data_IF_749004966361
#
_entry.id   IF_749004966361
#
_cell.length_a   1.000
_cell.length_b   1.000
_cell.length_c   1.000
_cell.angle_alpha   90.00
_cell.angle_beta   90.00
_cell.angle_gamma   90.00
#
_symmetry.space_group_name_H-M   'P 1'
#
loop_
_entity.id
_entity.type
_entity.pdbx_description
1 polymer ?
#
# COMPACT_ATOMS: atom_id res chain seq x y z
N UNK A 1 0.81 -36.53 -72.37
CA UNK A 1 1.00 -35.00 -71.52
C UNK A 1 -0.25 -35.21 -70.78
N UNK A 2 0.26 -35.47 -69.73
CA UNK A 2 -0.14 -36.11 -68.56
C UNK A 2 -0.21 -35.19 -67.20
N UNK A 3 -1.32 -34.52 -67.24
CA UNK A 3 -2.37 -34.24 -65.87
C UNK A 3 -1.51 -33.71 -65.18
N UNK A 4 -1.54 -32.45 -64.67
CA UNK A 4 -1.03 -31.61 -63.81
C UNK A 4 -1.59 -30.43 -62.88
N UNK A 5 -2.72 -30.66 -62.67
CA UNK A 5 -4.00 -29.70 -62.66
C UNK A 5 -4.64 -30.07 -61.39
N UNK A 6 -4.64 -31.12 -60.78
CA UNK A 6 -5.65 -31.57 -59.74
C UNK A 6 -5.27 -31.65 -58.51
N UNK A 7 -4.23 -31.21 -57.82
CA UNK A 7 -3.33 -31.04 -57.01
C UNK A 7 -3.57 -29.80 -55.96
N UNK A 8 -3.50 -28.47 -56.09
CA UNK A 8 -3.73 -27.92 -55.75
C UNK A 8 -4.91 -27.37 -54.82
N UNK A 9 -6.37 -27.32 -55.93
CA UNK A 9 -7.69 -26.87 -55.33
C UNK A 9 -8.22 -28.24 -54.34
N UNK A 10 -6.99 -29.44 -54.22
CA UNK A 10 -7.57 -30.22 -52.96
C UNK A 10 -7.31 -29.89 -51.77
N UNK A 11 -5.81 -28.99 -51.47
CA UNK A 11 -4.97 -28.74 -50.66
C UNK A 11 -5.83 -27.35 -50.43
N UNK A 12 -6.27 -26.41 -51.16
CA UNK A 12 -7.30 -25.24 -50.60
C UNK A 12 -8.30 -25.30 -49.94
N UNK A 13 -8.61 -26.35 -50.68
CA UNK A 13 -10.20 -26.90 -49.95
C UNK A 13 -10.21 -28.17 -48.92
N UNK A 14 -8.77 -28.25 -48.39
CA UNK A 14 -8.51 -28.95 -47.13
C UNK A 14 -8.34 -27.73 -46.12
N UNK A 15 -7.50 -26.39 -46.42
CA UNK A 15 -7.57 -25.35 -45.81
C UNK A 15 -8.47 -24.49 -45.30
N UNK A 16 -9.18 -24.39 -46.43
CA UNK A 16 -10.23 -23.67 -45.85
C UNK A 16 -11.19 -24.63 -44.65
N UNK A 17 -11.90 -25.76 -45.16
CA UNK A 17 -12.43 -26.34 -44.44
C UNK A 17 -11.30 -26.40 -42.61
N UNK A 18 -10.37 -26.48 -42.58
CA UNK A 18 -9.65 -26.81 -41.31
C UNK A 18 -9.80 -24.95 -40.93
N UNK A 19 -9.47 -24.20 -41.34
CA UNK A 19 -9.68 -22.57 -41.00
C UNK A 19 -11.14 -22.64 -40.64
N UNK A 20 -12.36 -22.58 -40.88
CA UNK A 20 -13.76 -23.22 -40.41
C UNK A 20 -13.97 -24.25 -39.14
N UNK A 21 -13.22 -24.97 -39.34
CA UNK A 21 -13.03 -25.72 -38.20
C UNK A 21 -12.41 -25.22 -37.01
N UNK A 22 -11.36 -24.34 -37.16
CA UNK A 22 -10.74 -23.82 -36.13
C UNK A 22 -11.62 -22.09 -35.55
N UNK A 23 -12.08 -22.04 -36.78
CA UNK A 23 -12.69 -20.77 -36.11
C UNK A 23 -13.90 -21.46 -35.04
N UNK A 24 -14.68 -22.41 -35.63
CA UNK A 24 -15.93 -23.01 -34.80
C UNK A 24 -15.28 -23.36 -33.22
N UNK A 25 -14.27 -24.11 -33.58
CA UNK A 25 -13.53 -24.51 -31.43
C UNK A 25 -12.92 -23.15 -31.24
N UNK A 26 -11.98 -22.33 -31.82
CA UNK A 26 -11.70 -21.13 -31.21
C UNK A 26 -13.23 -20.20 -30.73
N UNK A 27 -14.51 -20.00 -31.60
CA UNK A 27 -15.62 -19.74 -30.60
C UNK A 27 -16.00 -20.61 -29.65
N UNK A 28 -15.67 -22.08 -29.61
CA UNK A 28 -15.95 -23.00 -28.16
C UNK A 28 -15.19 -22.60 -27.01
N UNK A 29 -13.44 -22.84 -27.65
CA UNK A 29 -12.77 -22.34 -26.53
C UNK A 29 -12.86 -20.46 -26.00
N UNK A 30 -13.32 -19.60 -26.53
CA UNK A 30 -13.74 -18.11 -25.74
C UNK A 30 -14.98 -18.08 -25.34
N UNK A 31 -15.83 -19.36 -25.64
CA UNK A 31 -17.03 -19.61 -24.40
C UNK A 31 -16.67 -20.07 -23.37
N UNK A 32 -15.74 -21.41 -23.20
CA UNK A 32 -15.23 -21.86 -22.37
C UNK A 32 -14.59 -21.15 -21.47
N UNK A 33 -14.00 -20.16 -22.06
CA UNK A 33 -12.84 -18.98 -21.18
C UNK A 33 -13.75 -18.07 -20.57
N UNK A 34 -14.99 -17.23 -21.35
CA UNK A 34 -15.59 -16.77 -20.88
C UNK A 34 -16.23 -16.90 -19.51
N UNK A 35 -16.91 -18.04 -19.67
CA UNK A 35 -17.39 -19.13 -18.71
C UNK A 35 -16.69 -19.15 -17.29
N UNK A 36 -15.21 -19.36 -17.82
CA UNK A 36 -14.28 -19.91 -16.73
C UNK A 36 -14.27 -18.31 -15.70
N UNK A 37 -13.92 -17.10 -16.42
CA UNK A 37 -13.95 -15.98 -16.53
C UNK A 37 -14.68 -15.23 -15.55
N UNK A 38 -15.91 -15.50 -15.86
CA UNK A 38 -17.14 -15.13 -15.37
C UNK A 38 -17.24 -15.91 -13.76
N UNK A 39 -16.74 -16.93 -13.56
CA UNK A 39 -17.04 -17.71 -12.27
C UNK A 39 -16.05 -17.18 -11.38
N UNK A 40 -14.56 -16.67 -12.05
CA UNK A 40 -13.50 -16.11 -11.41
C UNK A 40 -13.59 -14.68 -10.91
N UNK A 41 -14.31 -14.09 -11.72
CA UNK A 41 -14.94 -12.08 -11.37
C UNK A 41 -16.05 -12.66 -10.07
N UNK A 42 -17.19 -13.66 -10.38
CA UNK A 42 -18.18 -13.57 -9.54
C UNK A 42 -17.43 -13.97 -8.27
N UNK A 43 -16.25 -15.08 -7.96
CA UNK A 43 -15.72 -15.21 -6.82
C UNK A 43 -14.96 -14.09 -6.24
N UNK A 44 -14.29 -13.75 -7.00
CA UNK A 44 -13.09 -12.45 -6.52
C UNK A 44 -14.30 -11.10 -6.18
N UNK A 45 -15.24 -11.05 -6.49
CA UNK A 45 -16.52 -9.97 -6.68
C UNK A 45 -17.16 -9.97 -4.83
N UNK A 46 -17.40 -11.55 -4.85
CA UNK A 46 -17.79 -11.84 -3.51
C UNK A 46 -17.13 -11.55 -2.41
N UNK A 47 -15.32 -11.83 -2.56
CA UNK A 47 -14.69 -11.81 -1.54
C UNK A 47 -14.63 -10.33 -1.34
N UNK A 48 -14.07 -9.76 -2.66
CA UNK A 48 -14.16 -8.15 -2.35
C UNK A 48 -15.32 -7.75 -1.04
N UNK A 49 -16.37 -8.04 -1.85
CA UNK A 49 -17.73 -7.52 -0.82
C UNK A 49 -17.83 -7.58 0.48
N UNK A 50 -17.00 -9.17 1.14
CA UNK A 50 -16.76 -9.61 2.26
C UNK A 50 -15.86 -8.83 2.80
N UNK A 51 -14.50 -8.49 2.23
CA UNK A 51 -13.42 -7.26 2.86
C UNK A 51 -14.47 -6.29 2.92
N UNK A 52 -14.66 -5.57 2.37
CA UNK A 52 -15.67 -4.00 1.90
C UNK A 52 -16.89 -3.70 3.13
N UNK A 53 -17.70 -5.24 3.50
CA UNK A 53 -18.14 -4.56 4.66
C UNK A 53 -18.33 -5.05 5.74
N UNK A 54 -16.91 -6.04 6.13
CA UNK A 54 -16.44 -6.19 6.83
C UNK A 54 -15.79 -4.82 7.76
N UNK A 55 -15.02 -4.09 6.84
CA UNK A 55 -15.51 -2.22 7.63
C UNK A 55 -15.89 -1.61 7.57
N UNK A 56 -17.41 -2.00 7.27
CA UNK A 56 -18.83 -1.06 7.63
C UNK A 56 -19.61 -1.51 8.98
N UNK A 57 -18.81 -1.67 10.03
CA UNK A 57 -19.32 -1.37 11.24
C UNK A 57 -18.97 -0.28 12.47
N UNK A 58 -18.02 0.79 12.14
CA UNK A 58 -18.58 2.08 13.07
C UNK A 58 -17.95 3.15 12.33
N UNK A 59 -18.46 4.09 12.58
CA UNK A 59 -18.42 5.89 11.82
C UNK A 59 -17.04 6.31 12.35
N UNK A 60 -16.86 7.41 11.74
CA UNK A 60 -15.09 7.69 11.55
C UNK A 60 -15.54 9.19 12.64
N UNK A 61 -14.26 8.59 13.76
CA UNK A 61 -13.59 9.80 14.55
C UNK A 61 -12.14 9.96 14.50
N UNK A 62 -11.33 10.16 13.17
CA UNK A 62 -10.18 9.81 12.94
C UNK A 62 -8.95 11.29 13.35
N UNK A 63 -9.80 12.28 14.16
CA UNK A 63 -9.55 13.68 14.35
C UNK A 63 -9.26 13.88 15.58
N UNK A 64 -9.40 13.35 17.05
CA UNK A 64 -9.44 13.89 18.14
C UNK A 64 -8.28 12.75 19.26
N UNK A 65 -7.31 11.35 18.66
CA UNK A 65 -7.09 10.63 19.60
C UNK A 65 -5.48 11.33 19.71
N UNK A 66 -5.51 12.38 20.38
CA UNK A 66 -3.97 11.90 20.70
C UNK A 66 -3.63 11.41 22.35
N UNK A 67 -4.67 12.67 23.53
CA UNK A 67 -5.27 12.32 24.24
C UNK A 67 -5.43 10.79 24.96
N UNK A 68 -6.36 10.18 23.86
CA UNK A 68 -6.74 8.77 23.98
C UNK A 68 -5.79 7.78 23.80
N UNK A 69 -4.96 7.68 23.25
CA UNK A 69 -3.85 6.73 23.16
C UNK A 69 -3.07 6.52 23.87
N UNK A 70 -2.33 7.51 24.57
CA UNK A 70 -1.70 7.70 26.01
C UNK A 70 -2.36 7.08 26.88
N UNK A 71 -4.10 7.23 27.31
CA UNK A 71 -4.42 6.54 28.65
C UNK A 71 -4.87 4.99 28.01
N UNK A 72 -4.92 4.87 26.73
CA UNK A 72 -4.53 3.46 26.56
C UNK A 72 -3.47 2.50 26.53
N UNK A 73 -2.11 3.64 26.53
CA UNK A 73 -1.52 2.83 26.22
C UNK A 73 -0.63 2.41 28.21
N UNK A 74 -1.44 2.67 28.90
CA UNK A 74 -0.69 2.68 30.30
C UNK A 74 -1.77 1.37 30.98
N UNK A 75 -2.72 1.45 29.90
CA UNK A 75 -3.67 -0.38 30.20
C UNK A 75 -3.02 -1.24 29.82
N UNK A 76 -1.95 -1.17 29.29
CA UNK A 76 -1.36 -2.40 28.33
C UNK A 76 -1.03 -3.50 29.67
N UNK A 77 -0.75 -3.83 30.61
CA UNK A 77 -0.51 -4.98 31.34
C UNK A 77 -1.85 -5.14 31.78
N UNK A 78 -2.85 -4.84 31.97
CA UNK A 78 -4.61 -5.44 31.96
C UNK A 78 -5.15 -6.07 31.45
N UNK A 79 -4.80 -5.40 30.10
CA UNK A 79 -5.14 -6.11 28.49
C UNK A 79 -4.20 -7.13 28.25
N UNK A 80 -3.07 -6.88 28.74
CA UNK A 80 -2.40 -9.11 28.58
C UNK A 80 -2.86 -9.37 29.64
N UNK A 81 -2.95 -9.59 30.62
CA UNK A 81 -3.68 -10.28 31.80
C UNK A 81 -5.17 -10.48 31.05
N UNK A 82 -6.00 -9.54 30.48
CA UNK A 82 -7.14 -10.20 29.61
C UNK A 82 -7.40 -11.16 28.96
N UNK A 83 -5.90 -11.17 28.14
CA UNK A 83 -6.02 -11.89 27.13
C UNK A 83 -5.72 -13.36 27.27
N UNK A 84 -4.68 -13.64 28.58
CA UNK A 84 -4.71 -14.95 28.94
C UNK A 84 -5.50 -15.46 30.49
N UNK A 85 -6.56 -14.89 30.52
CA UNK A 85 -7.91 -14.91 31.48
C UNK A 85 -8.83 -16.24 30.83
N UNK A 86 -9.16 -17.07 31.52
CA UNK A 86 -10.14 -17.90 31.15
C UNK A 86 -11.64 -17.79 30.92
N UNK A 87 -11.93 -16.69 31.04
CA UNK A 87 -12.90 -15.97 30.51
C UNK A 87 -13.50 -15.52 29.44
N UNK A 88 -13.98 -15.67 28.18
CA UNK A 88 -14.19 -15.41 27.23
C UNK A 88 -14.73 -14.17 26.95
N UNK A 89 -15.64 -13.59 27.71
CA UNK A 89 -15.81 -12.25 27.76
C UNK A 89 -14.60 -11.60 27.93
N UNK A 90 -13.81 -11.85 29.00
CA UNK A 90 -12.44 -10.92 29.32
C UNK A 90 -11.78 -10.62 28.36
N UNK A 91 -11.25 -11.87 27.45
CA UNK A 91 -10.80 -11.80 26.19
C UNK A 91 -11.17 -11.37 24.79
N UNK A 92 -12.14 -11.45 24.69
CA UNK A 92 -12.87 -11.11 23.48
C UNK A 92 -12.85 -9.28 24.23
N UNK A 93 -12.80 -9.26 24.63
CA UNK A 93 -12.83 -7.16 25.23
C UNK A 93 -11.29 -6.93 25.06
N UNK A 94 -10.27 -7.52 25.56
CA UNK A 94 -8.69 -7.39 26.02
C UNK A 94 -8.31 -7.16 24.20
N UNK A 95 -8.72 -8.41 23.23
CA UNK A 95 -8.23 -8.91 21.95
C UNK A 95 -9.00 -7.13 21.19
N UNK A 96 -10.15 -7.07 21.49
CA UNK A 96 -10.37 -5.91 20.68
C UNK A 96 -9.68 -4.40 21.13
N UNK A 97 -9.27 -4.14 22.66
CA UNK A 97 -8.55 -3.04 22.47
C UNK A 97 -7.27 -3.49 21.88
N UNK A 98 -6.58 -4.20 21.84
CA UNK A 98 -5.45 -4.68 21.25
C UNK A 98 -5.29 -4.24 19.67
N UNK A 99 -6.56 -4.98 19.29
CA UNK A 99 -6.55 -4.83 17.68
C UNK A 99 -6.74 -3.45 17.29
N UNK A 100 -7.49 -2.68 18.37
CA UNK A 100 -7.98 -0.98 18.30
C UNK A 100 -6.54 -0.75 18.66
N UNK A 101 -5.92 -0.87 19.25
CA UNK A 101 -4.07 0.21 19.43
C UNK A 101 -3.70 -0.29 18.25
N UNK A 102 -3.56 -1.43 17.77
CA UNK A 102 -2.66 -1.66 16.50
C UNK A 102 -3.21 -1.11 15.22
N UNK A 103 -4.65 -0.84 14.90
CA UNK A 103 -5.13 -0.28 13.79
C UNK A 103 -5.02 1.01 13.86
N UNK A 104 -5.20 1.61 15.19
CA UNK A 104 -5.05 3.15 15.05
C UNK A 104 -3.25 3.80 14.96
N UNK A 105 -2.63 2.70 15.33
CA UNK A 105 -0.89 3.22 15.35
C UNK A 105 -0.43 2.83 13.75
N UNK A 106 -0.63 2.50 12.80
CA UNK A 106 -0.41 1.90 11.41
C UNK A 106 -1.18 1.16 10.78
N UNK A 107 -1.46 2.58 9.72
CA UNK A 107 -2.22 1.96 8.59
C UNK A 107 -0.93 1.99 7.57
N UNK A 108 -0.40 2.89 7.89
CA UNK A 108 0.99 3.29 6.99
C UNK A 108 2.68 2.92 7.95
N UNK A 109 3.21 2.30 7.66
CA UNK A 109 4.69 2.69 7.97
C UNK A 109 5.45 3.74 7.25
N UNK A 110 5.54 4.97 7.77
CA UNK A 110 6.10 6.18 8.06
C UNK A 110 7.49 5.89 6.61
N UNK A 111 6.85 6.50 6.03
CA UNK A 111 8.47 6.59 5.10
C UNK A 111 9.22 7.71 5.12
N UNK A 112 10.45 6.66 5.47
CA UNK A 112 11.77 7.07 6.16
C UNK A 112 12.06 8.94 5.43
N UNK A 113 11.54 9.04 3.96
CA UNK A 113 11.87 9.90 3.12
C UNK A 113 10.93 10.81 3.97
N UNK A 114 9.57 10.70 4.27
CA UNK A 114 8.83 12.02 4.21
C UNK A 114 9.09 12.58 5.66
N UNK A 115 9.55 11.77 6.48
CA UNK A 115 9.62 11.69 8.37
C UNK A 115 10.86 12.59 8.30
N UNK A 116 12.19 12.52 7.76
CA UNK A 116 13.24 13.11 7.86
C UNK A 116 13.29 14.40 7.18
N UNK A 117 12.39 14.86 5.84
CA UNK A 117 11.41 15.61 5.35
C UNK A 117 11.16 16.84 6.21
N UNK A 118 9.70 16.15 6.51
CA UNK A 118 9.02 16.60 7.75
C UNK A 118 9.88 17.42 9.23
N UNK A 119 10.77 16.79 9.40
CA UNK A 119 11.57 16.78 10.36
C UNK A 119 12.26 18.09 9.62
N UNK A 120 13.02 18.54 9.02
CA UNK A 120 14.14 19.39 8.90
C UNK A 120 12.92 20.33 8.17
N UNK A 121 11.99 20.57 8.00
CA UNK A 121 10.90 21.58 7.94
C UNK A 121 9.91 21.80 9.49
N UNK A 122 9.95 21.24 10.15
CA UNK A 122 9.17 21.63 11.83
C UNK A 122 11.17 22.34 12.19
N UNK A 123 12.44 21.53 12.29
CA UNK A 123 13.90 22.73 12.88
C UNK A 123 13.61 24.02 11.95
N UNK A 124 13.69 24.10 10.52
CA UNK A 124 13.36 25.17 9.92
C UNK A 124 12.27 25.99 10.45
N UNK A 125 11.25 25.84 10.80
CA UNK A 125 9.68 26.55 11.64
C UNK A 125 10.34 26.86 12.82
N UNK A 126 10.74 25.68 13.48
CA UNK A 126 11.77 26.23 14.61
C UNK A 126 12.89 27.59 14.85
N UNK A 127 13.72 27.78 13.85
CA UNK A 127 14.60 28.22 13.78
C UNK A 127 14.07 29.55 13.12
N UNK A 128 13.17 29.95 12.29
CA UNK A 128 12.42 30.91 12.23
C UNK A 128 11.63 32.09 13.53
N UNK A 129 11.11 30.88 13.97
CA UNK A 129 10.66 31.31 15.74
C UNK A 129 12.30 32.11 16.35
N UNK A 130 12.48 31.08 16.83
CA UNK A 130 14.26 31.57 17.36
C UNK A 130 14.71 32.96 16.73
N UNK A 131 15.00 33.04 15.71
CA UNK A 131 15.35 33.91 15.07
C UNK A 131 14.47 35.28 15.36
N UNK A 132 12.90 35.11 14.85
CA UNK A 132 11.89 36.46 15.13
C UNK A 132 12.38 36.17 16.71
N UNK A 133 12.70 35.94 17.62
CA UNK A 133 12.60 36.12 19.58
C UNK A 133 14.06 36.78 19.55
N UNK A 134 14.85 36.61 18.49
CA UNK A 134 16.20 37.40 18.78
C UNK A 134 17.24 36.35 19.08
N UNK A 135 16.60 35.46 19.42
CA UNK A 135 18.27 34.04 19.26
C UNK A 135 18.76 33.84 18.30
N UNK A 136 19.60 34.06 17.49
CA UNK A 136 20.09 34.20 16.44
C UNK A 136 21.04 32.83 16.37
N UNK A 137 21.87 32.57 17.91
CA UNK A 137 22.63 30.84 17.63
C UNK A 137 21.32 30.05 17.70
N UNK A 138 20.62 29.99 18.47
CA UNK A 138 19.71 28.83 18.55
C UNK A 138 19.14 28.70 17.05
N UNK A 139 18.82 30.10 16.33
CA UNK A 139 18.08 29.61 15.02
C UNK A 139 19.20 29.47 14.22
N UNK A 140 19.77 29.88 14.20
CA UNK A 140 21.64 29.46 13.25
C UNK A 140 22.01 27.76 13.47
N UNK A 141 21.88 27.12 14.57
CA UNK A 141 22.00 25.97 15.51
C UNK A 141 20.52 25.05 14.25
N UNK A 142 19.85 25.46 14.18
CA UNK A 142 18.76 24.66 13.92
C UNK A 142 18.16 24.93 12.21
N UNK A 143 18.73 25.83 11.34
CA UNK A 143 19.04 25.44 10.34
C UNK A 143 19.63 24.97 9.64
N UNK A 144 21.11 24.49 10.39
CA UNK A 144 22.00 23.93 9.46
C UNK A 144 21.72 22.03 10.35
N UNK A 145 21.21 22.35 11.34
CA UNK A 145 20.26 20.56 11.75
C UNK A 145 19.15 20.74 10.56
N UNK A 146 18.72 21.63 9.96
CA UNK A 146 17.49 21.12 8.44
C UNK A 146 18.53 20.72 7.48
N UNK A 147 19.30 21.58 6.86
CA UNK A 147 19.61 21.31 5.63
C UNK A 147 20.96 20.37 6.06
N UNK A 148 21.78 20.10 6.76
CA UNK A 148 22.10 18.57 7.10
C UNK A 148 21.07 17.40 6.83
N UNK A 149 20.17 17.46 7.34
CA UNK A 149 18.83 16.73 6.82
C UNK A 149 18.82 16.28 5.58
N UNK A 150 18.36 17.76 5.26
CA UNK A 150 18.19 17.53 3.49
C UNK A 150 19.10 17.13 2.52
N UNK A 151 20.67 17.24 2.88
CA UNK A 151 21.84 16.85 2.05
C UNK A 151 21.69 15.57 2.06
N UNK A 152 21.71 14.96 3.50
CA UNK A 152 21.69 13.61 3.66
C UNK A 152 20.80 13.01 3.00
N UNK A 153 19.06 13.37 2.17
CA UNK A 153 18.75 12.73 1.91
C UNK A 153 19.00 13.21 0.46
N UNK A 154 19.43 13.61 -0.20
CA UNK A 154 19.45 14.22 -1.87
C UNK A 154 21.13 13.31 -2.02
N UNK A 155 22.37 13.42 -0.94
CA UNK A 155 23.50 12.94 -1.45
C UNK A 155 23.57 11.26 -0.80
N UNK A 156 23.34 11.16 0.54
CA UNK A 156 23.80 10.07 1.52
C UNK A 156 23.42 8.81 1.49
N UNK A 157 21.59 9.40 1.82
CA UNK A 157 20.57 8.25 1.68
C UNK A 157 20.37 7.50 0.24
N UNK A 158 20.32 7.95 -0.86
CA UNK A 158 20.49 6.98 -2.15
C UNK A 158 21.92 6.01 -2.19
N UNK A 159 22.63 6.28 -1.59
CA UNK A 159 24.43 5.21 -1.16
C UNK A 159 24.12 4.17 -0.13
N UNK A 160 23.45 4.29 0.33
CA UNK A 160 22.86 3.28 1.61
C UNK A 160 22.22 2.36 1.01
N UNK A 161 22.90 1.06 1.66
CA UNK A 161 22.66 -0.37 1.11
C UNK A 161 20.81 -1.03 2.12
N UNK A 162 20.16 -0.51 1.33
CA UNK A 162 18.61 -0.50 1.79
C UNK A 162 18.08 -1.52 1.00
N UNK A 163 17.24 -2.31 1.59
CA UNK A 163 16.09 -3.49 1.00
C UNK A 163 14.59 -3.14 1.42
N UNK A 164 13.69 -2.52 0.87
CA UNK A 164 14.73 -2.07 -0.34
C UNK A 164 15.24 -0.55 -0.46
N UNK A 165 15.88 -0.61 -1.79
CA UNK A 165 16.66 0.54 -2.07
C UNK A 165 15.83 1.80 -1.96
N UNK A 166 16.60 2.78 -1.25
CA UNK A 166 16.34 4.09 -1.30
C UNK A 166 15.89 4.83 -3.12
N UNK A 167 14.48 5.55 -2.94
CA UNK A 167 14.36 6.19 -4.55
C UNK A 167 13.58 7.47 -3.88
N UNK A 168 14.71 8.31 -4.86
CA UNK A 168 13.54 10.00 -5.16
C UNK A 168 12.92 10.02 -6.47
N UNK A 169 11.40 9.95 -6.11
CA UNK A 169 10.60 10.04 -7.14
C UNK A 169 11.11 11.50 -7.25
N UNK A 170 10.52 11.57 -9.11
CA UNK A 170 10.40 13.04 -9.81
C UNK A 170 9.90 14.18 -8.00
N UNK A 171 8.88 13.54 -8.08
CA UNK A 171 7.95 14.52 -6.63
C UNK A 171 8.75 14.99 -5.76
N UNK A 172 9.35 14.58 -5.10
CA UNK A 172 10.20 13.99 -4.21
C UNK A 172 11.84 14.88 -4.45
N UNK A 173 12.20 15.31 -5.89
CA UNK A 173 13.07 16.16 -5.92
C UNK A 173 12.77 17.23 -6.19
N UNK A 174 11.52 17.55 -6.97
CA UNK A 174 10.69 18.98 -6.40
C UNK A 174 10.49 19.63 -5.22
N UNK A 175 10.53 18.38 -4.24
CA UNK A 175 9.85 19.15 -2.80
C UNK A 175 11.50 19.71 -2.02
N UNK A 176 12.47 18.81 -2.38
CA UNK A 176 14.03 18.97 -1.73
C UNK A 176 14.45 20.34 -2.43
#
# INVERSE_FOLDING_TARGET
MNSSLGLGLREDVIDTKLEVAVDAEEGRRRREYNMVEIRKNHREESLQKKRREGLQAQPMLASLHSSAVEKKLENLPAMVVGTWANDSNMQLEATTQFRKLLSIGSTEMPNAMETIFQAALALGRHGGVDELMGDMESAALLYSKAERLLVFLLVEAPSLILNPPFSLTNLDRYRL
#
